data_IF_276524690465
#
_entry.id   IF_276524690465
#
_cell.length_a   1.000
_cell.length_b   1.000
_cell.length_c   1.000
_cell.angle_alpha   90.00
_cell.angle_beta   90.00
_cell.angle_gamma   90.00
#
_symmetry.space_group_name_H-M   'P 1'
#
loop_
_entity.id
_entity.type
_entity.pdbx_description
1 polymer ?
#
# COMPACT_ATOMS: atom_id res chain seq x y z
N UNK A 1 11.27 15.43 21.74
CA UNK A 1 10.88 14.41 22.03
C UNK A 1 10.88 13.42 21.17
N UNK A 2 11.04 11.96 21.77
CA UNK A 2 10.32 10.80 21.02
C UNK A 2 9.07 10.19 20.89
N UNK A 3 8.47 9.98 19.67
CA UNK A 3 7.27 9.54 19.93
C UNK A 3 6.67 8.25 19.49
N UNK A 4 6.19 7.20 20.45
CA UNK A 4 5.86 5.78 19.44
C UNK A 4 3.97 5.91 19.47
N UNK A 5 3.86 5.52 18.28
CA UNK A 5 2.34 4.93 17.79
C UNK A 5 2.28 4.09 17.83
N UNK A 6 1.02 3.36 18.07
CA UNK A 6 0.49 1.72 18.09
C UNK A 6 -1.18 2.04 17.54
N UNK A 7 -1.36 1.25 16.24
CA UNK A 7 -2.19 1.47 15.46
C UNK A 7 -1.94 0.77 14.10
N UNK A 8 -2.82 1.48 13.31
CA UNK A 8 -2.47 0.85 11.84
C UNK A 8 -1.79 2.10 11.24
N UNK A 9 -0.98 2.52 10.47
CA UNK A 9 -0.07 3.28 10.51
C UNK A 9 -0.64 4.35 9.58
N UNK A 10 -1.76 4.12 8.23
CA UNK A 10 -2.85 4.71 7.96
C UNK A 10 -3.63 5.62 8.74
N UNK A 11 -4.62 5.48 9.57
CA UNK A 11 -5.21 6.08 10.49
C UNK A 11 -3.84 7.18 11.28
N UNK A 12 -3.14 6.61 11.77
CA UNK A 12 -1.98 7.51 12.22
C UNK A 12 -1.45 8.38 11.02
N UNK A 13 -1.19 8.21 10.29
CA UNK A 13 -0.54 9.22 9.18
C UNK A 13 -1.80 9.82 8.83
N UNK A 14 -2.99 9.88 9.20
CA UNK A 14 -3.72 10.85 9.03
C UNK A 14 -4.62 11.81 9.58
N UNK A 15 -4.19 11.42 10.90
CA UNK A 15 -4.20 12.42 12.25
C UNK A 15 -3.20 13.29 12.52
N UNK A 16 -1.70 12.66 11.80
CA UNK A 16 -0.49 13.08 11.95
C UNK A 16 -0.54 14.12 10.73
N UNK A 17 -1.57 14.12 9.62
CA UNK A 17 -1.45 15.37 8.57
C UNK A 17 -2.35 16.04 8.67
N UNK A 18 -3.55 16.07 9.71
CA UNK A 18 -4.18 17.23 9.70
C UNK A 18 -3.85 18.03 10.94
N UNK A 19 -2.79 17.31 11.54
CA UNK A 19 -1.98 18.35 12.78
C UNK A 19 -1.31 19.29 12.05
N UNK A 20 -0.38 18.50 10.69
CA UNK A 20 0.41 19.27 10.08
C UNK A 20 0.34 19.02 8.91
N UNK A 21 -0.37 19.72 8.34
CA UNK A 21 -1.26 19.88 6.99
C UNK A 21 -0.16 20.36 5.58
N UNK A 22 1.02 20.76 6.31
CA UNK A 22 2.27 21.66 5.09
C UNK A 22 3.28 20.45 5.36
N UNK A 23 3.04 18.92 6.34
CA UNK A 23 4.18 18.30 6.18
C UNK A 23 5.14 18.84 7.28
N UNK A 24 5.69 18.23 8.19
CA UNK A 24 6.74 18.20 9.32
C UNK A 24 7.98 17.35 9.37
N UNK A 25 7.93 15.96 8.59
CA UNK A 25 8.72 14.98 8.30
C UNK A 25 9.87 15.08 7.21
N UNK A 26 11.59 14.90 7.69
CA UNK A 26 12.21 14.98 7.31
C UNK A 26 12.75 14.05 6.72
N UNK A 27 12.59 12.90 7.12
CA UNK A 27 12.98 11.65 6.50
C UNK A 27 11.98 10.57 7.15
N UNK A 28 11.50 9.57 5.72
CA UNK A 28 10.63 8.55 6.05
C UNK A 28 11.20 7.55 5.86
N UNK A 29 11.42 6.14 6.37
CA UNK A 29 11.90 4.86 6.44
C UNK A 29 10.77 3.84 6.25
N UNK A 30 10.77 2.91 5.44
CA UNK A 30 10.29 2.15 5.57
C UNK A 30 10.57 0.56 5.00
N UNK A 31 10.13 -0.35 5.50
CA UNK A 31 10.13 -2.08 5.45
C UNK A 31 8.73 -2.50 5.24
N UNK A 32 7.99 -2.25 4.21
CA UNK A 32 6.94 -2.67 3.59
C UNK A 32 6.99 -4.17 3.85
N UNK A 33 6.27 -4.78 3.86
CA UNK A 33 6.15 -6.62 3.82
C UNK A 33 6.08 -6.56 1.97
N UNK A 34 7.50 -7.04 1.94
CA UNK A 34 7.54 -7.32 0.24
C UNK A 34 6.72 -8.27 0.06
N UNK A 35 6.41 -8.20 -1.42
CA UNK A 35 5.69 -9.43 -2.42
C UNK A 35 6.52 -10.11 -2.81
N UNK A 36 7.98 -10.23 -1.56
CA UNK A 36 8.87 -11.04 -2.09
C UNK A 36 8.69 -12.46 -2.40
N UNK A 37 7.65 -13.07 -3.37
CA UNK A 37 8.31 -14.20 -4.22
C UNK A 37 9.32 -13.47 -4.93
N UNK A 38 10.93 -14.39 -5.30
CA UNK A 38 11.80 -14.31 -6.17
C UNK A 38 11.44 -14.86 -7.12
N UNK A 39 10.44 -13.76 -7.91
CA UNK A 39 10.54 -14.37 -9.47
C UNK A 39 9.32 -13.63 -10.05
N UNK A 40 9.65 -12.86 -11.03
CA UNK A 40 9.15 -12.12 -11.74
C UNK A 40 8.25 -12.85 -13.14
N UNK A 41 7.45 -13.65 -11.95
CA UNK A 41 6.77 -14.59 -12.66
C UNK A 41 4.73 -14.34 -12.69
N UNK A 42 4.70 -13.63 -11.61
CA UNK A 42 3.56 -13.08 -11.77
C UNK A 42 2.67 -12.08 -12.78
N UNK A 43 3.42 -11.90 -13.46
CA UNK A 43 3.21 -11.76 -15.13
C UNK A 43 2.46 -12.63 -15.90
N UNK A 44 3.12 -14.08 -15.55
CA UNK A 44 2.86 -15.13 -16.30
C UNK A 44 2.92 -16.25 -15.59
N UNK A 45 1.10 -16.50 -14.74
CA UNK A 45 0.46 -17.46 -14.39
C UNK A 45 0.00 -18.49 -14.71
N UNK A 46 0.74 -19.06 -15.80
CA UNK A 46 0.52 -20.15 -16.94
C UNK A 46 1.26 -21.49 -16.47
N UNK A 47 1.78 -21.41 -15.38
CA UNK A 47 2.44 -22.77 -15.14
C UNK A 47 3.21 -22.66 -13.29
N UNK A 48 1.96 -24.14 -12.90
CA UNK A 48 1.96 -24.80 -11.89
C UNK A 48 3.27 -25.15 -10.92
N UNK A 49 3.76 -24.48 -9.75
CA UNK A 49 4.51 -25.10 -8.76
C UNK A 49 3.78 -25.13 -7.58
N UNK A 50 3.52 -26.25 -6.84
CA UNK A 50 2.44 -26.47 -5.38
C UNK A 50 3.28 -25.81 -4.29
N UNK A 51 4.80 -25.42 -4.22
CA UNK A 51 5.32 -24.86 -3.49
C UNK A 51 4.74 -23.25 -2.95
N UNK A 52 4.02 -22.79 -3.39
CA UNK A 52 3.25 -21.56 -3.37
C UNK A 52 2.35 -21.03 -1.96
N UNK A 53 1.39 -22.34 -1.92
CA UNK A 53 0.01 -22.59 -1.19
C UNK A 53 0.66 -22.00 0.39
N UNK A 54 0.91 -22.14 1.20
CA UNK A 54 1.36 -21.34 2.52
C UNK A 54 1.92 -19.96 2.11
N UNK A 55 2.96 -19.67 1.73
CA UNK A 55 2.59 -18.14 1.35
C UNK A 55 1.86 -17.31 0.94
N UNK A 56 0.79 -18.08 -0.21
CA UNK A 56 -0.35 -17.56 -0.67
C UNK A 56 -1.42 -17.16 0.43
N UNK A 57 -1.35 -18.15 1.52
CA UNK A 57 -2.41 -17.82 2.91
C UNK A 57 -1.96 -17.16 3.55
N UNK A 58 -0.77 -16.58 3.82
CA UNK A 58 0.19 -15.63 4.84
C UNK A 58 -0.53 -14.29 4.12
N UNK A 59 0.02 -14.37 3.25
CA UNK A 59 -0.07 -13.36 2.22
C UNK A 59 -2.00 -12.77 2.26
N UNK A 60 -2.88 -13.40 1.73
CA UNK A 60 -4.44 -13.49 1.64
C UNK A 60 -4.77 -12.84 3.13
N UNK A 61 -4.23 -13.70 4.34
CA UNK A 61 -4.57 -13.67 5.66
C UNK A 61 -4.30 -12.22 5.76
N UNK A 62 -3.33 -11.84 5.93
CA UNK A 62 -2.69 -10.12 6.27
C UNK A 62 -3.71 -9.24 5.19
N UNK A 63 -4.17 -9.44 3.91
CA UNK A 63 -4.40 -8.56 3.28
C UNK A 63 -6.22 -8.98 2.54
N UNK A 64 -6.61 -9.08 3.20
CA UNK A 64 -7.91 -9.78 3.05
C UNK A 64 -8.34 -9.22 1.96
N UNK A 65 -9.24 -9.79 0.83
CA UNK A 65 -9.90 -9.35 -0.33
C UNK A 65 -10.62 -8.42 0.27
N UNK A 66 -11.40 -7.96 1.00
CA UNK A 66 -12.57 -7.09 1.93
C UNK A 66 -11.58 -5.99 2.08
N UNK A 67 -10.59 -5.57 2.89
CA UNK A 67 -9.88 -4.57 3.09
C UNK A 67 -9.20 -3.59 2.17
N UNK A 68 -8.87 -4.20 1.02
CA UNK A 68 -8.17 -3.42 -0.21
C UNK A 68 -9.31 -2.68 -0.71
N UNK A 69 -10.54 -2.91 -0.73
CA UNK A 69 -12.12 -2.23 -1.45
C UNK A 69 -12.16 -0.97 -0.57
N UNK A 70 -11.90 -0.90 0.77
CA UNK A 70 -11.88 0.28 1.81
C UNK A 70 -10.91 1.22 1.23
N UNK A 71 -9.59 0.86 0.70
CA UNK A 71 -8.85 1.67 0.47
C UNK A 71 -9.17 2.03 -0.63
N UNK A 72 -9.63 1.49 -1.74
CA UNK A 72 -9.47 1.99 -3.02
C UNK A 72 -10.66 2.84 -2.90
N UNK A 73 -11.76 2.67 -2.28
CA UNK A 73 -13.00 3.62 -2.19
C UNK A 73 -12.29 5.30 -1.90
N UNK A 74 -11.27 5.07 -0.66
CA UNK A 74 -11.08 6.16 0.00
C UNK A 74 -10.14 6.81 -0.94
N UNK A 75 -9.03 6.15 -1.85
CA UNK A 75 -8.32 6.66 -2.99
C UNK A 75 -9.43 7.31 -3.75
N UNK A 76 -10.29 7.30 -4.39
CA UNK A 76 -11.13 7.19 -5.14
C UNK A 76 -11.55 9.01 -4.67
N UNK A 77 -11.44 9.40 -3.62
CA UNK A 77 -11.96 10.29 -2.56
C UNK A 77 -10.54 11.32 -2.64
N UNK A 78 -9.68 10.91 -2.21
CA UNK A 78 -7.82 11.75 -2.13
C UNK A 78 -7.51 11.88 -3.21
N UNK A 79 -7.80 10.81 -4.45
CA UNK A 79 -6.82 10.81 -5.49
C UNK A 79 -7.17 10.37 -6.88
N UNK A 80 -8.49 10.83 -7.86
CA UNK A 80 -8.89 10.40 -9.11
C UNK A 80 -7.91 9.61 -9.76
N UNK A 81 -6.88 9.98 -10.16
CA UNK A 81 -5.78 9.61 -10.92
C UNK A 81 -5.26 8.64 -10.67
N UNK A 82 -4.72 7.58 -9.55
CA UNK A 82 -4.64 7.61 -8.74
C UNK A 82 -5.57 6.11 -8.56
N UNK A 83 -6.43 6.80 -7.89
CA UNK A 83 -7.90 5.49 -8.26
C UNK A 83 -7.88 4.82 -9.29
N UNK A 84 -8.04 5.54 -10.54
CA UNK A 84 -8.53 5.19 -11.99
C UNK A 84 -7.19 3.89 -12.17
N UNK A 85 -5.75 4.57 -11.69
CA UNK A 85 -4.29 3.61 -12.37
C UNK A 85 -5.02 1.84 -11.77
N UNK A 86 -5.19 2.37 -10.35
CA UNK A 86 -5.16 1.01 -9.51
C UNK A 86 -6.99 0.20 -10.11
N UNK A 87 -7.88 0.91 -10.26
CA UNK A 87 -8.79 0.20 -11.27
C UNK A 87 -8.71 -0.35 -12.65
N UNK A 88 -8.04 0.07 -12.97
CA UNK A 88 -7.20 -0.11 -14.24
C UNK A 88 -7.10 -1.40 -14.39
N UNK A 89 -5.72 -1.50 -14.11
CA UNK A 89 -4.94 -2.84 -13.13
C UNK A 89 -6.00 -3.67 -12.76
N UNK A 90 -7.04 -3.77 -12.15
CA UNK A 90 -7.95 -5.01 -11.76
C UNK A 90 -9.03 -5.39 -12.83
N UNK A 91 -9.02 -4.59 -14.02
CA UNK A 91 -10.09 -4.68 -15.50
C UNK A 91 -9.09 -5.41 -16.04
N UNK A 92 -7.60 -5.22 -16.64
CA UNK A 92 -6.48 -5.73 -17.18
C UNK A 92 -5.89 -6.86 -16.89
N UNK A 93 -6.66 -7.63 -16.06
CA UNK A 93 -6.09 -9.02 -15.26
C UNK A 93 -4.69 -9.10 -14.49
N UNK A 94 -4.31 -7.97 -14.56
CA UNK A 94 -3.60 -8.29 -13.14
C UNK A 94 -3.91 -8.84 -11.65
N UNK A 95 -3.27 -10.08 -11.44
CA UNK A 95 -3.76 -10.57 -10.55
C UNK A 95 -4.59 -9.85 -9.14
N UNK A 96 -5.25 -10.36 -8.65
CA UNK A 96 -6.28 -9.78 -7.40
C UNK A 96 -5.17 -9.50 -6.16
N UNK A 97 -4.60 -10.27 -5.48
CA UNK A 97 -2.95 -10.14 -4.75
C UNK A 97 -2.10 -8.78 -5.13
N UNK A 98 -1.86 -8.60 -6.21
CA UNK A 98 -0.70 -7.76 -6.40
C UNK A 98 -1.47 -6.43 -6.65
N UNK A 99 -3.13 -6.26 -6.78
CA UNK A 99 -4.02 -4.75 -6.79
C UNK A 99 -4.07 -4.75 -4.94
N UNK A 100 -4.30 -5.63 -4.31
CA UNK A 100 -4.60 -5.36 -3.17
C UNK A 100 -3.32 -4.88 -2.67
N UNK A 101 -2.15 -5.28 -2.84
CA UNK A 101 -1.19 -4.70 -2.27
C UNK A 101 -0.88 -3.42 -2.92
N UNK A 102 -1.14 -3.61 -4.41
CA UNK A 102 -0.50 -1.94 -4.37
C UNK A 102 -1.70 -1.06 -4.20
N UNK A 103 -3.18 -1.00 -3.51
CA UNK A 103 -4.13 -0.33 -2.93
C UNK A 103 -3.40 0.23 -2.10
N UNK A 104 -3.07 -0.97 -1.31
CA UNK A 104 -2.67 -1.04 0.23
C UNK A 104 -2.13 0.05 0.48
N UNK A 105 -1.03 -0.37 -0.47
CA UNK A 105 0.52 0.87 -0.12
C UNK A 105 0.09 2.07 -0.54
N UNK A 106 -0.23 2.19 -2.12
CA UNK A 106 -0.79 3.38 -2.63
C UNK A 106 -1.22 4.46 -1.25
N UNK A 107 -2.68 4.53 -0.93
CA UNK A 107 -3.32 5.21 0.11
C UNK A 107 -2.25 5.75 1.27
N UNK A 108 -1.10 4.41 1.95
CA UNK A 108 -0.19 4.60 3.10
C UNK A 108 0.80 5.63 2.54
N UNK A 109 1.43 5.73 1.53
CA UNK A 109 2.39 6.11 0.23
C UNK A 109 1.79 7.65 0.33
N UNK A 110 0.93 7.87 -0.43
CA UNK A 110 -0.35 9.08 -0.39
C UNK A 110 -0.28 9.80 1.00
N UNK A 111 -0.31 9.43 2.04
CA UNK A 111 -0.34 10.10 3.02
C UNK A 111 0.86 10.36 4.14
N UNK A 112 2.16 9.39 3.59
CA UNK A 112 3.56 9.40 4.13
C UNK A 112 3.89 11.09 3.10
N UNK A 113 3.76 10.83 1.90
CA UNK A 113 3.98 11.70 1.07
C UNK A 113 3.54 13.45 2.23
N UNK A 114 2.40 13.22 2.22
CA UNK A 114 1.29 14.68 2.79
C UNK A 114 2.40 14.93 4.16
N UNK A 115 2.81 14.19 5.07
CA UNK A 115 3.53 14.51 6.27
C UNK A 115 4.62 14.70 6.19
N UNK A 116 5.56 14.53 4.37
CA UNK A 116 6.94 14.80 4.61
C UNK A 116 7.11 16.24 4.12
N UNK A 117 8.01 16.87 4.38
CA UNK A 117 8.16 18.18 3.89
C UNK A 117 8.91 18.17 2.22
N UNK A 118 8.78 19.47 1.85
CA UNK A 118 8.97 19.41 0.44
C UNK A 118 10.78 19.24 0.32
N UNK A 119 11.48 18.75 1.92
CA UNK A 119 12.76 18.99 1.10
C UNK A 119 13.34 17.53 2.16
N UNK A 120 12.21 16.95 2.64
CA UNK A 120 12.19 15.89 3.27
C UNK A 120 12.72 14.61 1.99
N UNK A 121 12.76 13.22 2.30
CA UNK A 121 13.53 12.18 1.95
C UNK A 121 13.01 10.84 2.34
N UNK A 122 11.95 9.93 1.01
CA UNK A 122 11.98 8.80 1.55
C UNK A 122 13.03 7.92 0.82
N UNK A 123 12.84 6.38 1.76
CA UNK A 123 13.61 5.46 1.70
C UNK A 123 12.81 4.12 1.82
#
# INVERSE_FOLDING_TARGET
>A
MKKLYFGDCLDILKDLHKEHPQGFIDLIYIDPPFNSKRDYNILFESLDFADATAQKQAFADTWSNVSYLDALNEIKDVDLDLWNFLHTLDTVGISKSAVAYLTTMAIRLHYMHKVLKETGSFY
#
